data_IF_880814242913
#
_entry.id   IF_880814242913
#
_cell.length_a   1.000
_cell.length_b   1.000
_cell.length_c   1.000
_cell.angle_alpha   90.00
_cell.angle_beta   90.00
_cell.angle_gamma   90.00
#
_symmetry.space_group_name_H-M   'P 1'
#
loop_
_entity.id
_entity.type
_entity.pdbx_description
1 polymer ?
#
# COMPACT_ATOMS: atom_id res chain seq x y z
N UNK A 1 4.36 5.35 -27.55
CA UNK A 1 4.72 5.46 -26.16
C UNK A 1 4.24 6.19 -25.15
N UNK A 2 4.10 5.79 -24.29
CA UNK A 2 2.98 6.72 -22.84
C UNK A 2 4.44 7.86 -22.72
N UNK A 3 4.09 8.91 -22.85
CA UNK A 3 4.54 10.08 -22.84
C UNK A 3 4.88 10.03 -21.21
N UNK A 4 5.54 10.75 -20.80
CA UNK A 4 5.87 11.46 -19.50
C UNK A 4 4.66 11.85 -18.73
N UNK A 5 3.78 12.64 -19.45
CA UNK A 5 2.35 12.92 -19.14
C UNK A 5 1.30 11.87 -18.32
N UNK A 6 1.73 10.77 -19.21
CA UNK A 6 0.50 9.77 -18.87
C UNK A 6 1.25 9.91 -17.22
N UNK A 7 2.80 8.93 -17.32
CA UNK A 7 2.93 8.66 -15.89
C UNK A 7 2.69 9.75 -14.88
N UNK A 8 2.87 10.88 -14.96
CA UNK A 8 2.42 11.47 -14.00
C UNK A 8 1.48 11.84 -13.71
N UNK A 9 0.00 11.98 -14.47
CA UNK A 9 -1.19 11.52 -14.42
C UNK A 9 -1.43 10.73 -13.30
N UNK A 10 -0.57 9.12 -14.00
CA UNK A 10 -1.04 8.07 -12.79
C UNK A 10 -0.55 8.63 -11.08
N UNK A 11 0.44 8.81 -11.46
CA UNK A 11 0.97 9.32 -10.00
C UNK A 11 0.28 10.06 -9.27
N UNK A 12 -0.32 11.46 -10.12
CA UNK A 12 -1.37 12.13 -9.49
C UNK A 12 -2.99 11.95 -8.98
N UNK A 13 -3.21 10.36 -9.57
CA UNK A 13 -4.55 9.47 -9.57
C UNK A 13 -4.20 8.66 -8.56
N UNK A 14 -3.16 8.44 -8.34
CA UNK A 14 -2.82 7.58 -7.03
C UNK A 14 -2.42 8.52 -5.72
N UNK A 15 -2.23 9.72 -5.96
CA UNK A 15 -2.12 10.74 -4.62
C UNK A 15 -3.50 11.12 -4.52
N UNK A 16 -4.70 11.40 -5.28
CA UNK A 16 -5.70 12.22 -5.12
C UNK A 16 -6.58 10.82 -4.32
N UNK A 17 -6.24 9.88 -4.90
CA UNK A 17 -7.33 8.37 -4.67
C UNK A 17 -6.66 8.59 -3.00
N UNK A 18 -5.29 8.30 -2.76
CA UNK A 18 -4.40 8.02 -1.26
C UNK A 18 -5.06 9.23 0.04
N UNK A 19 -5.09 10.21 -0.80
CA UNK A 19 -5.49 11.60 0.05
C UNK A 19 -6.75 11.76 0.53
N UNK A 20 -7.69 10.96 -0.44
CA UNK A 20 -8.91 11.29 -0.69
C UNK A 20 -9.46 10.20 0.56
N UNK A 21 -8.91 8.79 0.42
CA UNK A 21 -9.55 7.77 1.29
C UNK A 21 -8.77 7.45 2.60
N UNK A 22 -7.96 8.77 2.48
CA UNK A 22 -7.28 8.41 3.94
C UNK A 22 -7.79 9.40 5.24
N UNK A 23 -8.80 10.13 4.91
CA UNK A 23 -10.01 10.60 6.06
C UNK A 23 -11.07 9.35 6.43
N UNK A 24 -11.83 9.20 5.42
CA UNK A 24 -12.67 7.82 5.54
C UNK A 24 -12.38 6.51 6.07
N UNK A 25 -11.23 6.02 5.89
CA UNK A 25 -10.82 5.52 6.12
C UNK A 25 -9.94 5.09 7.85
N UNK A 26 -10.02 6.38 8.16
CA UNK A 26 -9.69 6.32 9.35
C UNK A 26 -10.79 6.51 10.55
N UNK A 27 -11.96 6.85 10.12
CA UNK A 27 -13.29 7.27 10.57
C UNK A 27 -13.99 5.41 10.45
N UNK A 28 -13.55 4.63 9.26
CA UNK A 28 -14.16 3.00 8.82
C UNK A 28 -13.05 2.25 10.72
N UNK A 29 -11.58 2.86 10.24
CA UNK A 29 -10.61 2.57 11.07
C UNK A 29 -11.00 1.99 12.49
N UNK A 30 -11.65 3.22 13.37
CA UNK A 30 -12.38 3.62 14.63
C UNK A 30 -13.44 2.76 14.76
N UNK A 31 -14.24 2.88 13.85
CA UNK A 31 -15.50 2.22 13.85
C UNK A 31 -15.33 0.31 13.78
N UNK A 32 -15.26 -0.31 13.14
CA UNK A 32 -14.94 -1.45 12.81
C UNK A 32 -13.75 -1.97 13.00
N UNK A 33 -12.70 -1.45 13.51
CA UNK A 33 -11.32 -2.16 14.57
C UNK A 33 -10.68 -2.04 13.34
N UNK A 34 -9.19 -1.83 13.27
CA UNK A 34 -7.75 -1.53 12.73
C UNK A 34 -7.55 -2.56 11.82
N UNK A 35 -8.20 -3.89 11.94
CA UNK A 35 -7.34 -5.28 10.99
C UNK A 35 -8.82 -5.16 9.82
N UNK A 36 -9.70 -4.95 10.42
CA UNK A 36 -10.70 -4.89 9.12
C UNK A 36 -9.99 -4.18 7.63
N UNK A 37 -9.85 -3.08 7.99
CA UNK A 37 -9.33 -1.93 6.85
C UNK A 37 -8.17 -2.04 6.33
N UNK A 38 -7.14 -2.63 6.99
CA UNK A 38 -5.74 -3.28 6.89
C UNK A 38 -5.79 -4.73 5.41
N UNK A 39 -6.76 -5.40 6.49
CA UNK A 39 -6.85 -6.49 5.49
C UNK A 39 -7.95 -6.50 4.10
N UNK A 40 -8.71 -5.51 4.07
CA UNK A 40 -9.07 -5.14 3.13
C UNK A 40 -8.27 -4.07 2.16
N UNK A 41 -7.30 -3.33 2.91
CA UNK A 41 -6.18 -2.81 1.49
C UNK A 41 -5.56 -3.47 0.93
N UNK A 42 -4.71 -4.10 2.15
CA UNK A 42 -3.87 -5.23 1.25
C UNK A 42 -4.26 -6.21 0.17
N UNK A 43 -6.00 -7.04 0.72
CA UNK A 43 -6.12 -7.74 -0.15
C UNK A 43 -6.64 -6.63 -2.19
N UNK A 44 -6.93 -5.43 -1.62
CA UNK A 44 -6.93 -4.73 -2.64
C UNK A 44 -5.57 -4.60 -2.91
N UNK A 45 -4.77 -4.38 -2.53
CA UNK A 45 -2.99 -3.77 -3.14
C UNK A 45 -2.60 -5.11 -4.09
N UNK A 46 -2.90 -6.69 -3.37
CA UNK A 46 -2.11 -7.62 -4.29
C UNK A 46 -3.20 -7.72 -5.63
N UNK A 47 -4.43 -7.31 -5.64
CA UNK A 47 -5.53 -7.14 -6.85
C UNK A 47 -5.00 -6.20 -7.94
N UNK A 48 -5.02 -5.55 -7.56
CA UNK A 48 -4.57 -4.23 -8.29
C UNK A 48 -3.38 -4.45 -8.82
N UNK A 49 -1.65 -4.82 -7.94
CA UNK A 49 -1.00 -5.35 -8.40
C UNK A 49 -0.83 -6.45 -9.68
N UNK A 50 -1.51 -7.01 -9.20
CA UNK A 50 -1.81 -8.34 -10.07
C UNK A 50 -2.27 -7.86 -11.32
N UNK A 51 -3.35 -7.22 -11.29
CA UNK A 51 -4.21 -7.20 -12.88
C UNK A 51 -3.10 -5.83 -13.69
N UNK A 52 -2.39 -5.04 -12.64
CA UNK A 52 -1.55 -3.73 -13.58
C UNK A 52 -1.03 -4.06 -14.74
N UNK A 53 -0.01 -5.35 -14.97
CA UNK A 53 0.96 -5.85 -15.66
C UNK A 53 0.39 -6.49 -16.98
N UNK A 54 -1.33 -6.78 -17.11
CA UNK A 54 -2.22 -7.39 -17.54
C UNK A 54 -2.85 -5.72 -18.63
N UNK A 55 -2.61 -4.82 -18.27
CA UNK A 55 -3.54 -3.68 -18.77
C UNK A 55 -2.38 -3.00 -19.37
N UNK A 56 -3.21 -2.36 -20.91
CA UNK A 56 -2.69 -1.59 -21.81
C UNK A 56 -3.07 -0.28 -22.32
N UNK A 57 -4.25 -0.34 -21.92
CA UNK A 57 -5.33 1.34 -21.95
C UNK A 57 -5.00 1.58 -21.13
N UNK A 58 -4.89 3.06 -21.37
CA UNK A 58 -4.57 4.68 -19.95
C UNK A 58 -5.93 3.84 -19.47
N UNK A 59 -6.95 4.13 -19.61
CA UNK A 59 -8.22 4.34 -18.59
C UNK A 59 -8.47 3.34 -17.59
N UNK A 60 -7.97 2.17 -18.35
CA UNK A 60 -7.50 0.73 -17.43
C UNK A 60 -6.20 1.07 -16.43
N UNK A 61 -5.42 1.30 -16.53
CA UNK A 61 -3.97 1.70 -16.21
C UNK A 61 -4.67 2.86 -14.76
N UNK A 62 -5.28 3.96 -15.16
CA UNK A 62 -6.02 4.68 -14.53
C UNK A 62 -6.87 4.10 -13.36
N UNK A 63 -7.72 3.01 -13.62
CA UNK A 63 -8.29 3.07 -12.93
C UNK A 63 -7.48 1.43 -11.93
N UNK A 64 -6.77 0.86 -12.49
CA UNK A 64 -5.83 -0.06 -11.30
C UNK A 64 -4.95 0.43 -10.55
N UNK A 65 -4.84 2.01 -11.06
CA UNK A 65 -3.62 2.59 -10.01
C UNK A 65 -4.85 3.55 -9.32
N UNK A 66 -5.95 3.99 -9.45
CA UNK A 66 -7.13 4.35 -8.46
C UNK A 66 -7.07 3.56 -7.46
N UNK A 67 -7.45 2.07 -7.82
CA UNK A 67 -7.60 1.24 -6.93
C UNK A 67 -6.22 0.86 -5.92
N UNK A 68 -5.21 1.30 -6.58
CA UNK A 68 -4.09 0.71 -5.54
C UNK A 68 -3.88 2.23 -4.36
N UNK A 69 -4.34 3.26 -5.47
CA UNK A 69 -3.89 4.54 -4.12
C UNK A 69 -5.34 4.48 -3.10
N UNK A 70 -6.26 4.01 -3.07
CA UNK A 70 -7.80 3.35 -2.54
C UNK A 70 -6.61 2.43 -1.23
N UNK A 71 -6.09 1.04 -1.74
CA UNK A 71 -5.86 0.10 -0.79
C UNK A 71 -4.76 1.20 0.08
N UNK A 72 -4.15 2.07 -0.38
CA UNK A 72 -2.76 2.45 0.56
C UNK A 72 -3.90 3.70 1.03
N UNK A 73 -4.45 4.17 0.99
CA UNK A 73 -5.46 4.92 1.94
C UNK A 73 -5.77 4.25 2.90
N UNK A 74 -6.57 2.85 2.61
CA UNK A 74 -7.09 2.10 3.49
C UNK A 74 -5.77 1.48 4.95
N UNK A 75 -4.84 1.10 4.20
CA UNK A 75 -3.87 0.42 4.84
C UNK A 75 -3.07 1.48 6.07
N UNK A 76 -2.74 2.67 5.42
CA UNK A 76 -1.72 3.43 6.51
C UNK A 76 -2.23 4.01 7.25
N UNK A 77 -3.71 5.04 7.37
CA UNK A 77 -3.85 5.20 8.54
C UNK A 77 -4.74 3.99 9.67
N UNK A 78 -4.56 2.76 9.41
CA UNK A 78 -4.95 1.89 10.12
C UNK A 78 -3.89 1.25 10.55
N UNK A 79 -2.53 0.63 9.78
CA UNK A 79 -1.48 0.43 10.59
C UNK A 79 -0.95 1.43 11.58
N UNK A 80 -1.03 2.72 11.02
CA UNK A 80 -0.56 3.96 11.90
C UNK A 80 -1.22 4.16 12.96
N UNK A 81 -2.58 3.86 13.37
CA UNK A 81 -3.42 3.91 14.82
C UNK A 81 -3.37 2.64 15.04
N UNK A 82 -3.51 1.35 14.19
CA UNK A 82 -2.68 0.38 15.34
C UNK A 82 -1.42 -0.07 15.91
N UNK A 83 -0.46 1.11 15.48
CA UNK A 83 0.71 1.15 16.33
C UNK A 83 0.46 2.03 17.67
N UNK A 84 0.28 3.23 17.56
CA UNK A 84 -0.60 4.24 18.60
C UNK A 84 -1.27 3.53 19.57
N UNK A 85 -2.62 2.71 19.29
CA UNK A 85 -3.40 1.99 19.87
C UNK A 85 -2.48 0.93 20.85
N UNK A 86 -1.43 0.31 20.19
CA UNK A 86 -0.87 -0.74 21.24
C UNK A 86 0.36 0.03 22.04
N UNK A 87 0.62 1.17 22.04
CA UNK A 87 1.92 1.78 23.01
C UNK A 87 1.15 2.79 24.12
N UNK A 88 2.28 2.30 24.89
CA UNK A 88 1.72 3.16 26.20
C UNK A 88 2.38 4.99 25.62
N UNK A 89 1.42 5.72 26.63
CA UNK A 89 1.31 7.49 26.21
C UNK A 89 2.74 7.70 26.11
N UNK A 90 3.82 7.03 27.03
CA UNK A 90 5.19 7.91 27.42
C UNK A 90 5.77 7.76 25.93
N UNK A 91 5.58 6.00 25.50
CA UNK A 91 6.17 5.55 24.46
C UNK A 91 5.63 6.22 23.20
N UNK A 92 4.43 6.56 23.06
CA UNK A 92 3.95 6.69 21.26
C UNK A 92 4.87 7.66 20.79
N UNK A 93 5.38 8.69 20.74
CA UNK A 93 6.72 9.71 20.08
C UNK A 93 7.30 8.64 19.16
N UNK A 94 8.03 7.84 20.23
CA UNK A 94 9.52 6.64 20.00
C UNK A 94 8.54 5.84 19.00
N UNK A 95 7.63 4.90 19.38
CA UNK A 95 7.12 3.90 18.55
C UNK A 95 6.49 4.35 17.02
N UNK A 96 5.97 6.08 17.00
CA UNK A 96 5.61 6.94 15.87
C UNK A 96 6.77 6.82 14.88
N UNK A 97 7.67 6.92 15.75
CA UNK A 97 8.83 7.40 14.92
C UNK A 97 10.20 6.35 14.65
N UNK A 98 10.07 5.44 15.40
CA UNK A 98 10.52 3.85 14.41
C UNK A 98 9.58 3.69 13.23
N UNK A 99 7.80 3.93 13.53
CA UNK A 99 7.37 3.16 12.21
C UNK A 99 7.30 4.14 11.33
N UNK A 100 7.45 5.09 11.15
CA UNK A 100 7.98 6.25 10.36
C UNK A 100 9.24 5.82 9.43
N UNK A 101 9.83 5.72 10.18
CA UNK A 101 11.98 5.55 9.91
C UNK A 101 11.84 4.13 9.26
N UNK A 102 11.10 3.02 9.58
CA UNK A 102 10.84 2.12 9.11
C UNK A 102 10.44 1.99 7.70
N UNK A 103 9.05 2.48 7.78
CA UNK A 103 8.36 2.92 6.47
C UNK A 103 9.39 3.73 5.21
N UNK A 104 9.86 4.61 6.00
CA UNK A 104 10.83 5.45 4.77
C UNK A 104 12.03 4.78 4.85
N UNK A 105 12.59 3.70 5.39
CA UNK A 105 13.78 2.86 5.07
C UNK A 105 13.22 1.69 4.30
N UNK A 106 11.99 0.83 4.26
CA UNK A 106 11.25 0.47 3.18
C UNK A 106 11.13 0.82 1.90
N UNK A 107 10.89 2.36 2.19
CA UNK A 107 10.74 2.99 0.35
C UNK A 107 12.34 3.01 0.18
N UNK A 108 13.09 3.34 0.75
CA UNK A 108 14.40 4.03 0.40
C UNK A 108 15.17 2.31 -0.09
N UNK A 109 14.80 1.36 0.61
CA UNK A 109 15.78 0.06 -0.14
C UNK A 109 15.03 -0.45 -1.37
N UNK A 110 13.04 -0.68 -0.64
CA UNK A 110 12.32 -1.41 -1.91
C UNK A 110 12.21 -0.72 -3.56
N UNK A 111 12.42 0.56 -3.40
CA UNK A 111 12.07 1.50 -4.73
C UNK A 111 13.25 0.89 -5.80
N UNK A 112 14.38 0.87 -4.91
CA UNK A 112 15.75 0.47 -5.69
C UNK A 112 15.68 -0.99 -6.13
N UNK A 113 15.62 -1.59 -5.40
CA UNK A 113 15.46 -3.01 -5.43
C UNK A 113 14.07 -3.77 -6.54
N UNK A 114 13.03 -2.95 -6.35
CA UNK A 114 12.16 -3.65 -7.86
C UNK A 114 12.47 -3.11 -8.73
N UNK A 115 13.33 -1.86 -8.91
CA UNK A 115 13.57 -1.50 -9.94
C UNK A 115 14.49 -2.48 -11.07
N UNK A 116 15.41 -2.56 -10.54
CA UNK A 116 17.08 -3.52 -10.52
C UNK A 116 15.97 -5.20 -11.39
N UNK A 117 14.84 -5.53 -10.30
CA UNK A 117 14.00 -6.79 -10.38
C UNK A 117 13.74 -6.52 -12.16
N UNK A 118 13.00 -5.27 -12.06
CA UNK A 118 11.95 -4.85 -13.02
C UNK A 118 13.11 -4.92 -14.34
N UNK A 119 14.50 -4.24 -13.96
CA UNK A 119 15.06 -4.35 -14.96
C UNK A 119 15.67 -6.14 -15.73
N UNK A 120 16.06 -6.62 -14.78
CA UNK A 120 16.03 -8.13 -15.26
C UNK A 120 15.06 -9.32 -15.46
N UNK A 121 14.02 -9.26 -14.88
CA UNK A 121 12.29 -10.24 -15.19
C UNK A 121 11.52 -9.32 -16.68
N UNK A 122 11.92 -8.17 -16.20
CA UNK A 122 11.10 -6.77 -17.00
C UNK A 122 9.35 -6.24 -16.04
N UNK A 123 9.33 -5.03 -16.45
CA UNK A 123 8.51 -4.60 -15.43
C UNK A 123 7.27 -5.33 -15.46
N UNK A 124 6.63 -5.82 -15.95
CA UNK A 124 5.47 -6.96 -16.04
C UNK A 124 5.81 -8.16 -14.32
N UNK A 125 6.61 -8.49 -14.62
CA UNK A 125 7.04 -9.71 -14.04
C UNK A 125 7.23 -9.25 -12.50
N UNK A 126 8.07 -8.06 -12.87
CA UNK A 126 8.38 -6.93 -11.77
C UNK A 126 7.68 -6.90 -10.49
N UNK A 127 6.33 -6.36 -11.11
CA UNK A 127 4.84 -5.93 -10.44
C UNK A 127 4.25 -7.01 -9.99
N UNK A 128 4.30 -8.05 -10.84
CA UNK A 128 3.25 -9.27 -10.30
C UNK A 128 4.04 -9.82 -9.10
N UNK A 129 5.84 -9.71 -9.28
CA UNK A 129 6.25 -10.24 -7.56
C UNK A 129 6.18 -9.56 -6.86
N UNK A 130 5.96 -7.90 -6.78
CA UNK A 130 5.59 -7.19 -5.81
C UNK A 130 4.26 -7.71 -4.60
N UNK A 131 3.40 -8.09 -5.92
CA UNK A 131 2.37 -8.14 -5.45
C UNK A 131 2.30 -9.77 -4.68
N UNK A 132 3.10 -10.81 -4.67
CA UNK A 132 3.34 -11.66 -3.93
C UNK A 132 4.07 -11.59 -2.47
N UNK A 133 4.89 -10.01 -2.67
CA UNK A 133 5.04 -9.48 -1.16
C UNK A 133 3.86 -9.07 -0.20
N UNK A 134 3.04 -8.10 -1.17
CA UNK A 134 1.89 -7.66 -0.67
C UNK A 134 0.87 -9.02 -0.02
N UNK A 135 0.77 -9.97 -0.59
CA UNK A 135 -0.16 -11.58 -0.04
C UNK A 135 0.62 -11.66 0.83
N UNK A 136 2.19 -11.90 0.93
CA UNK A 136 3.00 -12.44 1.76
C UNK A 136 2.80 -11.60 3.53
N UNK A 137 2.48 -10.09 3.39
CA UNK A 137 2.04 -9.11 4.42
C UNK A 137 0.49 -9.19 4.39
N UNK A 138 0.00 -9.59 3.88
CA UNK A 138 -1.46 -10.24 4.20
C UNK A 138 -1.51 -11.27 4.76
N UNK A 139 -0.98 -12.53 4.66
CA UNK A 139 -1.07 -14.06 5.15
C UNK A 139 0.15 -13.23 6.86
N UNK A 140 0.75 -12.61 6.88
CA UNK A 140 1.17 -11.86 8.21
C UNK A 140 0.17 -11.87 9.36
N UNK A 141 -0.50 -10.97 8.45
CA UNK A 141 -0.99 -9.85 9.31
C UNK A 141 -2.00 -10.49 9.73
N UNK A 142 -2.89 -11.65 8.84
CA UNK A 142 -4.10 -12.46 9.33
C UNK A 142 -3.63 -13.49 10.00
N UNK A 143 -2.23 -14.00 10.15
CA UNK A 143 -1.92 -15.30 11.34
C UNK A 143 -1.40 -14.41 12.39
N UNK A 144 -1.20 -13.26 12.76
CA UNK A 144 -1.11 -12.07 13.59
C UNK A 144 -2.02 -12.14 14.46
N UNK A 145 -3.18 -11.64 13.70
CA UNK A 145 -4.67 -11.37 14.20
C UNK A 145 -5.64 -12.17 14.91
N UNK A 146 -4.74 -13.52 14.64
CA UNK A 146 -5.86 -14.69 14.79
C UNK A 146 -4.84 -15.28 16.40
N UNK A 147 -4.21 -14.60 16.92
CA UNK A 147 -3.65 -14.61 18.21
C UNK A 147 -3.54 -13.87 19.13
N UNK A 148 -4.18 -12.58 18.45
CA UNK A 148 -4.87 -11.97 19.42
C UNK A 148 -6.00 -12.01 19.71
#
# INVERSE_FOLDING_TARGET
GMEAFHVGMLLAIFAIMFIILQFPSGALSDRVGRIIPTVLGLSLSVVSLLILPSVVIFPLLALATALYGTAYGLIFPSISALVADNTIPEERGLATGIFHALLTAGVAIGAPVMGWVGGMVGVKLGLALNSGIMALALVIVLRTTKRI
#
